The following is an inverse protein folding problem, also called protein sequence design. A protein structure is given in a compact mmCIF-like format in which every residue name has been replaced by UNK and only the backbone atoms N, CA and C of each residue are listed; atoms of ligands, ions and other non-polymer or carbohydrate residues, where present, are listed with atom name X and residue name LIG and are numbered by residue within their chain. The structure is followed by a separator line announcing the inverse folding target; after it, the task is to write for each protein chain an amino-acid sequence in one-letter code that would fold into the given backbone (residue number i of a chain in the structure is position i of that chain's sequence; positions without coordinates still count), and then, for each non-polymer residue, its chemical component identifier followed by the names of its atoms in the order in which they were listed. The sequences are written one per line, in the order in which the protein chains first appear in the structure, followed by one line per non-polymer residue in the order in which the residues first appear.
data_IF_732508564442
#
_entry.id   IF_732508564442
#
_cell.length_a   1.000
_cell.length_b   1.000
_cell.length_c   1.000
_cell.angle_alpha   90.00
_cell.angle_beta   90.00
_cell.angle_gamma   90.00
#
_symmetry.space_group_name_H-M   'P 1'
#
loop_
_entity.id
_entity.type
_entity.pdbx_description
1 polymer ?
#
# COMPACT_ATOMS: atom_id res chain seq x y z
N UNK A 1 -21.74 -2.23 7.25
CA UNK A 1 -20.63 -1.54 6.24
C UNK A 1 -19.69 -0.84 6.92
N UNK A 2 -18.72 -0.93 7.23
CA UNK A 2 -17.36 -0.01 7.39
C UNK A 2 -17.55 1.05 6.30
N UNK A 3 -17.87 2.04 6.86
CA UNK A 3 -17.66 3.56 6.36
C UNK A 3 -16.04 3.80 6.19
N UNK A 4 -15.35 4.31 4.50
CA UNK A 4 -14.38 5.20 5.22
C UNK A 4 -14.10 5.92 6.34
N UNK A 5 -13.34 6.28 7.23
CA UNK A 5 -12.38 6.96 8.35
C UNK A 5 -10.82 7.14 8.35
N UNK A 6 -10.99 8.72 8.13
CA UNK A 6 -9.66 8.73 8.10
C UNK A 6 -8.44 8.29 9.21
N UNK A 7 -9.33 8.42 10.68
CA UNK A 7 -8.61 8.07 11.61
C UNK A 7 -8.17 6.78 11.53
N UNK A 8 -8.52 6.16 10.34
CA UNK A 8 -8.08 4.46 10.57
C UNK A 8 -6.56 4.54 9.75
N UNK A 9 -6.12 5.45 9.15
CA UNK A 9 -4.98 5.35 8.60
C UNK A 9 -3.65 6.59 10.09
N UNK A 10 -4.38 7.20 11.49
CA UNK A 10 -3.47 7.90 12.08
C UNK A 10 -2.53 6.34 12.51
N UNK A 11 -2.81 5.21 13.18
CA UNK A 11 -1.83 4.33 14.14
C UNK A 11 -0.95 3.35 12.83
N UNK A 12 -1.12 3.28 11.67
CA UNK A 12 -0.72 2.65 10.39
C UNK A 12 0.61 3.54 9.68
N UNK A 13 0.51 5.24 9.94
CA UNK A 13 1.11 6.26 9.87
C UNK A 13 2.07 6.26 10.54
N UNK A 14 1.50 6.35 11.95
CA UNK A 14 2.72 7.00 12.92
C UNK A 14 3.40 5.42 13.47
N UNK A 15 2.92 4.97 13.12
CA UNK A 15 3.90 3.31 13.12
C UNK A 15 4.73 3.20 12.04
N UNK A 16 4.63 3.57 11.02
CA UNK A 16 5.46 3.53 10.09
C UNK A 16 6.83 4.51 9.89
N UNK A 17 5.80 6.06 10.62
CA UNK A 17 7.20 6.78 10.68
C UNK A 17 8.25 6.72 11.72
N UNK A 18 7.70 5.88 12.99
CA UNK A 18 8.70 5.71 14.22
C UNK A 18 9.44 4.39 14.46
N UNK A 19 8.59 3.47 14.12
CA UNK A 19 9.66 2.29 14.53
C UNK A 19 10.41 1.64 13.02
N UNK A 20 12.01 1.18 13.59
CA UNK A 20 12.50 0.86 12.14
C UNK A 20 11.92 -0.34 11.44
N UNK A 21 11.84 -1.29 10.52
CA UNK A 21 11.84 -2.21 9.57
C UNK A 21 11.70 -2.99 10.83
N UNK A 22 10.53 -3.79 10.57
CA UNK A 22 10.57 -4.88 11.73
C UNK A 22 11.03 -6.26 10.84
N UNK A 23 12.22 -6.82 11.83
CA UNK A 23 12.85 -7.69 10.83
C UNK A 23 12.08 -8.86 11.08
N UNK A 24 11.58 -9.42 10.12
CA UNK A 24 10.66 -10.86 9.65
C UNK A 24 11.54 -11.79 10.17
N UNK A 25 11.11 -12.66 11.44
CA UNK A 25 12.62 -13.92 11.44
C UNK A 25 11.87 -15.17 10.52
N UNK A 26 12.90 -16.02 10.76
CA UNK A 26 13.01 -17.63 10.11
C UNK A 26 11.42 -17.97 11.17
N UNK A 27 11.02 -18.53 10.12
CA UNK A 27 9.56 -19.88 10.84
C UNK A 27 9.69 -20.79 10.52
N UNK A 28 9.43 -21.45 11.39
CA UNK A 28 9.83 -23.30 11.02
C UNK A 28 8.35 -24.05 11.55
N UNK A 29 7.23 -23.54 11.22
CA UNK A 29 5.80 -24.31 11.45
C UNK A 29 5.03 -24.16 9.83
N UNK A 30 4.48 -25.17 9.57
CA UNK A 30 3.57 -24.77 8.68
C UNK A 30 4.66 -25.20 6.93
N UNK A 31 3.35 -25.40 6.06
CA UNK A 31 4.13 -25.88 4.81
C UNK A 31 5.15 -25.09 4.46
N UNK A 32 6.13 -25.42 3.93
CA UNK A 32 7.19 -25.11 3.33
C UNK A 32 6.84 -23.67 2.49
N UNK A 33 7.44 -22.56 2.30
CA UNK A 33 7.64 -21.51 1.16
C UNK A 33 8.90 -21.60 1.12
N UNK A 34 9.27 -21.52 -0.18
CA UNK A 34 10.48 -21.12 -0.70
C UNK A 34 10.61 -20.27 -2.18
N UNK A 35 11.95 -20.12 -2.33
CA UNK A 35 11.85 -19.28 -3.63
C UNK A 35 11.23 -19.41 -5.11
N UNK A 36 10.19 -20.36 -5.00
CA UNK A 36 9.77 -20.70 -6.31
C UNK A 36 8.43 -20.14 -6.02
N UNK A 37 7.68 -20.14 -4.80
CA UNK A 37 6.37 -19.46 -4.47
C UNK A 37 6.60 -17.75 -4.39
N UNK A 38 8.15 -17.65 -4.28
CA UNK A 38 8.14 -15.84 -4.60
C UNK A 38 8.43 -15.47 -5.42
N UNK A 39 8.92 -16.70 -6.55
CA UNK A 39 8.86 -16.13 -7.94
C UNK A 39 7.41 -16.07 -8.57
N UNK A 40 6.39 -17.05 -8.71
CA UNK A 40 5.13 -16.84 -9.00
C UNK A 40 4.53 -15.75 -8.70
N UNK A 41 4.44 -15.29 -7.19
CA UNK A 41 4.18 -14.14 -6.70
C UNK A 41 4.53 -13.04 -7.39
N UNK A 42 5.80 -12.84 -7.51
CA UNK A 42 6.42 -11.78 -8.42
C UNK A 42 5.95 -11.49 -9.73
N UNK A 43 5.68 -12.33 -10.51
CA UNK A 43 5.42 -12.67 -12.25
C UNK A 43 3.81 -12.43 -11.71
N UNK A 44 2.97 -12.61 -10.75
CA UNK A 44 1.35 -12.41 -10.71
C UNK A 44 1.29 -10.69 -10.16
N UNK A 45 2.16 -10.11 -9.63
CA UNK A 45 2.32 -9.07 -8.99
C UNK A 45 2.76 -7.85 -10.36
N UNK A 46 3.64 -8.48 -10.89
CA UNK A 46 4.23 -7.51 -12.33
C UNK A 46 3.26 -7.85 -13.35
N UNK A 47 2.46 -9.06 -13.67
CA UNK A 47 1.32 -9.06 -14.61
C UNK A 47 0.26 -7.90 -14.11
N UNK A 48 -0.28 -7.78 -13.08
CA UNK A 48 -0.75 -7.19 -12.04
C UNK A 48 -0.85 -5.38 -12.57
N UNK A 49 0.44 -4.76 -12.24
CA UNK A 49 0.52 -3.71 -12.46
C UNK A 49 0.47 -3.78 -14.11
N UNK A 50 1.13 -4.18 -14.74
CA UNK A 50 0.72 -4.28 -16.29
C UNK A 50 -0.28 -4.24 -16.57
N UNK A 51 -1.49 -5.10 -16.09
CA UNK A 51 -2.60 -4.53 -16.49
C UNK A 51 -3.62 -3.16 -16.20
N UNK A 52 -3.59 -2.95 -14.71
CA UNK A 52 -3.30 -1.39 -14.25
C UNK A 52 -3.04 -0.78 -14.91
N UNK A 53 -1.60 -0.40 -15.30
CA UNK A 53 -1.22 0.47 -16.34
C UNK A 53 -1.80 0.34 -17.40
N UNK A 54 -2.20 -0.17 -18.20
CA UNK A 54 -2.99 -0.42 -19.38
C UNK A 54 -4.62 0.06 -19.63
N UNK A 55 -4.80 -0.80 -18.15
CA UNK A 55 -6.86 -0.87 -18.84
C UNK A 55 -7.55 -0.11 -17.73
N UNK A 56 -6.71 0.51 -16.51
CA UNK A 56 -7.03 0.75 -15.28
C UNK A 56 -7.61 -0.42 -14.51
N UNK A 57 -7.66 0.30 -13.00
CA UNK A 57 -8.35 -0.84 -12.00
C UNK A 57 -9.95 -0.93 -11.76
N UNK A 58 -10.90 -1.10 -12.96
CA UNK A 58 -12.22 -1.44 -13.30
C UNK A 58 -12.38 -2.64 -13.52
N UNK A 59 -11.09 -3.50 -14.49
CA UNK A 59 -11.65 -4.44 -15.06
C UNK A 59 -11.50 -5.88 -14.10
N UNK A 60 -12.46 -6.90 -14.86
CA UNK A 60 -12.56 -8.49 -14.23
C UNK A 60 -11.64 -9.02 -13.80
N UNK A 61 -10.23 -8.44 -14.68
CA UNK A 61 -9.25 -9.14 -14.07
C UNK A 61 -8.34 -8.67 -12.77
N UNK A 62 -8.83 -7.05 -12.40
CA UNK A 62 -9.05 -6.78 -11.12
C UNK A 62 -9.62 -7.50 -10.00
N UNK A 63 -10.82 -7.85 -9.83
CA UNK A 63 -11.21 -9.02 -9.23
C UNK A 63 -10.58 -9.92 -8.61
N UNK A 64 -10.16 -10.56 -9.69
CA UNK A 64 -9.30 -12.18 -9.70
C UNK A 64 -7.79 -11.98 -8.78
N UNK A 65 -7.22 -10.47 -8.92
CA UNK A 65 -6.09 -10.39 -7.79
C UNK A 65 -6.53 -10.22 -6.11
N UNK A 66 -7.76 -9.88 -5.94
CA UNK A 66 -8.02 -9.79 -4.42
C UNK A 66 -8.29 -11.06 -3.87
N UNK A 67 -8.94 -12.06 -5.01
CA UNK A 67 -9.45 -13.60 -4.67
C UNK A 67 -7.84 -14.12 -4.60
N UNK A 68 -6.86 -14.64 -5.78
CA UNK A 68 -5.65 -14.68 -5.38
C UNK A 68 -4.74 -14.21 -4.37
N UNK A 69 -5.03 -12.78 -4.02
CA UNK A 69 -4.44 -12.24 -2.24
C UNK A 69 -4.64 -13.40 -1.65
N UNK A 70 -6.30 -13.55 -1.11
CA UNK A 70 -6.63 -14.31 -0.11
C UNK A 70 -6.61 -15.98 -0.55
N UNK A 71 -7.08 -16.35 -1.38
CA UNK A 71 -6.93 -17.53 -1.46
C UNK A 71 -5.34 -17.88 -1.69
N UNK A 72 -4.61 -17.37 -2.06
CA UNK A 72 -2.67 -18.27 -2.68
C UNK A 72 -1.98 -17.53 -2.11
N UNK A 73 -1.99 -16.03 -1.53
CA UNK A 73 -1.12 -15.39 -1.15
C UNK A 73 -0.72 -15.39 0.01
N UNK A 74 -2.50 -15.15 1.12
CA UNK A 74 -2.01 -14.83 2.14
C UNK A 74 -1.66 -16.42 3.46
N UNK A 75 -2.52 -17.37 2.72
CA UNK A 75 -2.03 -18.55 3.50
C UNK A 75 0.02 -19.12 3.19
N UNK A 76 0.25 -18.60 2.42
CA UNK A 76 1.65 -18.39 2.65
C UNK A 76 2.47 -17.83 3.83
N UNK A 77 1.81 -16.82 4.27
CA UNK A 77 2.12 -16.14 5.80
C UNK A 77 2.25 -16.93 6.61
N UNK A 78 1.65 -17.90 6.93
CA UNK A 78 1.40 -18.54 7.33
C UNK A 78 2.29 -19.86 7.80
N UNK A 79 2.86 -20.44 6.53
CA UNK A 79 4.30 -21.23 6.62
C UNK A 79 5.06 -21.35 6.75
N UNK A 80 6.29 -22.02 6.39
CA UNK A 80 7.16 -21.68 6.91
C UNK A 80 8.39 -21.27 5.94
N UNK A 81 9.63 -20.90 6.22
CA UNK A 81 10.28 -20.10 5.52
C UNK A 81 11.38 -19.58 6.60
N UNK A 82 12.86 -19.41 5.41
CA UNK A 82 13.84 -18.84 6.43
C UNK A 82 13.83 -16.86 6.22
N UNK A 83 14.00 -16.60 6.87
CA UNK A 83 14.63 -14.75 7.05
C UNK A 83 14.14 -14.27 5.43
N UNK A 84 14.78 -14.68 5.02
CA UNK A 84 15.30 -13.99 3.67
C UNK A 84 14.13 -14.70 2.91
N UNK A 85 13.53 -15.33 2.67
CA UNK A 85 12.28 -15.81 2.16
C UNK A 85 11.08 -15.35 2.79
N UNK A 86 11.23 -14.84 3.98
CA UNK A 86 9.88 -14.44 4.65
C UNK A 86 9.63 -12.63 4.40
N UNK A 87 10.94 -11.97 4.31
CA UNK A 87 11.16 -10.58 3.71
C UNK A 87 10.50 -10.47 2.78
N UNK A 88 10.97 -11.52 1.55
CA UNK A 88 10.46 -11.23 0.12
C UNK A 88 9.39 -11.68 0.18
N UNK A 89 8.71 -12.74 0.64
CA UNK A 89 7.07 -12.75 1.06
C UNK A 89 6.49 -11.67 1.19
N UNK A 90 7.02 -10.95 2.31
CA UNK A 90 6.16 -10.04 3.03
C UNK A 90 6.42 -8.83 1.87
N UNK A 91 6.74 -8.23 1.12
CA UNK A 91 7.61 -7.43 -0.27
C UNK A 91 6.07 -7.68 -1.09
N UNK A 92 6.16 -8.65 -1.65
CA UNK A 92 5.26 -9.16 -2.67
C UNK A 92 3.94 -9.39 -2.42
N UNK A 93 3.73 -9.49 -1.28
CA UNK A 93 2.34 -9.63 -0.43
C UNK A 93 2.14 -7.78 -0.25
N UNK A 94 2.71 -7.15 0.05
CA UNK A 94 2.33 -6.01 0.24
C UNK A 94 2.13 -5.14 -0.85
N UNK A 95 2.68 -5.34 -1.63
CA UNK A 95 2.45 -5.02 -2.92
C UNK A 95 0.91 -5.66 -3.80
N UNK A 96 0.63 -7.07 -3.79
CA UNK A 96 -0.38 -7.06 -3.92
C UNK A 96 -1.68 -7.03 -3.69
N UNK A 97 -1.35 -6.46 -2.19
CA UNK A 97 -2.24 -5.69 -1.17
C UNK A 97 -2.47 -4.10 -1.64
N UNK A 98 -1.55 -3.96 -1.58
CA UNK A 98 -1.50 -2.39 -2.51
C UNK A 98 -2.23 -2.61 -3.79
N UNK A 99 -1.91 -2.60 -4.84
CA UNK A 99 -2.43 -3.26 -5.94
C UNK A 99 -4.60 -3.60 -6.27
N UNK A 100 -4.40 -4.48 -5.11
CA UNK A 100 -6.12 -4.89 -4.55
C UNK A 100 -6.36 -3.66 -4.04
N UNK A 101 -6.07 -2.54 -3.49
CA UNK A 101 -6.41 -1.34 -2.76
C UNK A 101 -6.89 -0.43 -4.01
N UNK A 102 -5.65 -0.03 -4.88
CA UNK A 102 -5.69 0.74 -5.81
C UNK A 102 -7.02 0.21 -6.90
N UNK A 103 -6.75 -1.10 -6.74
CA UNK A 103 -7.98 -1.61 -7.80
C UNK A 103 -9.36 -0.73 -7.07
N UNK A 104 -9.58 -1.32 -5.51
CA UNK A 104 -10.93 -1.20 -4.78
C UNK A 104 -11.14 0.37 -5.01
N UNK A 105 -10.53 1.19 -4.90
CA UNK A 105 -10.32 2.86 -4.94
C UNK A 105 -10.64 3.29 -6.46
N UNK A 106 -9.92 2.88 -7.57
CA UNK A 106 -10.76 3.25 -8.73
C UNK A 106 -12.19 3.17 -9.23
N UNK A 107 -12.47 1.83 -8.42
CA UNK A 107 -13.80 1.38 -8.26
C UNK A 107 -14.87 1.80 -7.30
N UNK A 108 -14.21 3.06 -6.46
CA UNK A 108 -15.21 3.77 -5.64
C UNK A 108 -15.74 3.17 -4.35
N UNK A 109 -14.58 2.01 -4.31
CA UNK A 109 -14.72 1.34 -3.29
C UNK A 109 -13.94 1.41 -1.45
N UNK A 110 -13.91 2.92 -1.54
CA UNK A 110 -12.69 3.56 -0.68
C UNK A 110 -12.97 2.73 0.74
N UNK A 111 -14.03 2.34 1.85
CA UNK A 111 -13.55 1.24 3.23
C UNK A 111 -12.85 0.43 2.48
N UNK A 112 -12.88 -0.37 1.48
CA UNK A 112 -11.80 -1.87 0.70
C UNK A 112 -10.29 -1.53 1.08
N UNK A 113 -10.63 -0.34 0.19
CA UNK A 113 -8.99 0.30 -0.34
C UNK A 113 -8.76 0.59 1.08
N UNK A 114 -9.23 1.18 1.80
CA UNK A 114 -8.86 1.51 3.11
C UNK A 114 -7.93 0.27 4.01
N UNK A 115 -8.78 -0.83 3.91
CA UNK A 115 -8.07 -1.88 4.72
C UNK A 115 -6.76 -2.36 4.07
N UNK A 116 -7.45 -2.54 2.57
CA UNK A 116 -5.97 -3.21 1.74
C UNK A 116 -4.64 -2.06 1.83
N UNK A 117 -5.03 -0.67 1.77
CA UNK A 117 -3.40 0.19 2.24
C UNK A 117 -3.04 -0.13 3.37
N UNK A 118 -3.91 0.12 4.43
CA UNK A 118 -3.32 -0.63 5.92
C UNK A 118 -2.71 -2.17 6.14
N UNK A 119 -3.31 -2.89 5.37
CA UNK A 119 -2.58 -4.38 5.20
C UNK A 119 -1.15 -4.37 4.47
N UNK A 120 -0.93 -3.30 3.66
CA UNK A 120 0.04 -3.23 2.36
C UNK A 120 1.23 -2.50 2.96
N UNK A 121 0.67 -1.35 4.37
CA UNK A 121 1.67 -0.82 4.82
C UNK A 121 2.41 -1.42 5.77
N UNK A 122 1.54 -2.32 6.65
CA UNK A 122 1.91 -3.06 7.52
C UNK A 122 3.28 -4.22 7.18
N UNK A 123 2.90 -5.55 6.21
CA UNK A 123 3.18 -5.80 5.17
C UNK A 123 4.73 -5.50 4.90
N UNK A 124 4.63 -3.97 3.91
CA UNK A 124 5.65 -3.62 3.67
C UNK A 124 6.76 -3.14 4.68
N UNK A 125 6.25 -3.16 6.23
CA UNK A 125 6.78 -2.98 7.08
C UNK A 125 7.99 -3.85 7.48
N UNK A 126 7.27 -5.24 7.76
CA UNK A 126 7.11 -6.65 7.86
C UNK A 126 8.63 -7.11 6.95
N UNK A 127 8.89 -6.82 5.48
CA UNK A 127 9.38 -6.87 4.32
C UNK A 127 10.13 -6.01 4.32
N UNK A 128 11.01 -4.82 5.31
CA UNK A 128 11.56 -4.17 5.09
C UNK A 128 11.92 -3.23 3.64
N UNK A 129 10.45 -2.92 3.04
CA UNK A 129 10.78 -2.18 1.64
C UNK A 129 10.21 -1.13 2.02
N UNK A 130 10.66 -0.17 2.35
CA UNK A 130 10.98 1.60 2.51
C UNK A 130 10.32 2.33 1.36
N UNK A 131 10.49 1.80 -0.06
CA UNK A 131 10.06 2.33 -0.79
C UNK A 131 9.06 2.01 -1.61
N UNK A 132 8.57 0.81 -1.07
CA UNK A 132 6.78 0.49 -1.33
C UNK A 132 6.30 1.01 -0.14
N UNK A 133 7.00 1.09 1.00
CA UNK A 133 5.58 1.61 1.78
C UNK A 133 5.91 3.44 1.51
N UNK A 134 7.02 3.99 1.56
CA UNK A 134 6.83 5.42 0.44
C UNK A 134 5.28 5.52 -0.84
N UNK A 135 5.29 4.38 -1.23
CA UNK A 135 4.20 4.40 -2.38
C UNK A 135 3.08 4.31 -1.82
N UNK A 136 2.78 2.91 -0.50
CA UNK A 136 1.81 3.28 -0.48
C UNK A 136 1.04 4.87 0.58
N UNK A 137 2.24 5.17 1.25
CA UNK A 137 1.85 6.38 1.45
C UNK A 137 1.13 6.91 1.09
N UNK A 138 2.07 7.32 -0.37
CA UNK A 138 1.38 8.73 -1.58
C UNK A 138 0.15 7.98 -2.06
N UNK A 139 -0.25 6.54 -2.00
CA UNK A 139 -1.80 6.16 -2.02
C UNK A 139 -2.74 6.35 -1.22
N UNK A 140 -2.35 6.61 0.02
CA UNK A 140 -3.10 6.65 1.30
C UNK A 140 -3.81 8.36 1.51
N UNK A 141 -2.52 9.33 0.98
CA UNK A 141 -2.52 10.69 0.61
C UNK A 141 -3.69 10.72 -0.36
N UNK A 142 -3.46 10.30 -1.54
CA UNK A 142 -4.52 10.68 -2.30
C UNK A 142 -6.39 10.37 -1.70
N UNK A 143 -6.04 8.95 -1.17
CA UNK A 143 -7.75 8.76 -0.79
C UNK A 143 -7.83 9.61 0.22
N UNK A 144 -7.22 10.44 0.90
CA UNK A 144 -7.76 10.91 2.27
C UNK A 144 -8.07 12.64 1.39
N UNK A 145 -7.05 12.69 0.00
CA UNK A 145 -7.61 14.00 -0.29
C UNK A 145 -8.74 13.80 -1.35
N UNK A 146 -8.90 12.66 -1.97
CA UNK A 146 -9.87 12.42 -2.23
C UNK A 146 -11.62 12.16 -1.75
N UNK A 147 -11.26 12.44 -0.45
CA UNK A 147 -12.36 12.29 0.52
C UNK A 147 -12.44 13.74 1.30
N UNK A 148 -11.74 14.59 0.82
CA UNK A 148 -11.61 16.17 1.83
C UNK A 148 -10.51 15.97 2.62
N UNK A 149 -10.28 15.28 3.30
CA UNK A 149 -9.23 15.17 4.35
C UNK A 149 -7.59 16.11 4.37
N UNK A 150 -8.12 17.20 3.68
CA UNK A 150 -6.31 17.34 3.06
C UNK A 150 -5.01 17.58 4.02
N UNK A 151 -5.57 18.30 5.37
CA UNK A 151 -4.21 18.22 6.36
C UNK A 151 -3.88 16.81 6.49
N UNK A 152 -4.22 15.43 6.20
CA UNK A 152 -4.26 14.14 6.73
C UNK A 152 -3.21 13.64 5.47
N UNK A 153 -3.54 14.35 4.04
CA UNK A 153 -3.58 14.03 2.84
C UNK A 153 -2.09 14.40 2.99
N UNK A 154 -1.71 15.65 3.13
CA UNK A 154 -0.20 16.43 2.96
C UNK A 154 0.29 15.45 4.35
N UNK A 155 0.16 15.22 4.88
CA UNK A 155 1.23 14.75 6.38
C UNK A 155 1.24 13.14 5.62
N UNK A 156 0.36 12.84 4.98
CA UNK A 156 0.85 11.35 4.27
C UNK A 156 1.83 11.58 3.43
N UNK A 157 1.51 12.63 1.89
CA UNK A 157 2.67 12.86 1.14
C UNK A 157 3.71 13.37 1.77
N UNK A 158 3.84 14.26 2.61
CA UNK A 158 5.31 14.61 3.78
C UNK A 158 6.11 12.86 4.13
N UNK A 159 5.34 12.41 4.56
CA UNK A 159 5.82 10.98 5.20
C UNK A 159 6.55 9.92 4.36
N UNK A 160 5.89 10.26 3.06
CA UNK A 160 6.27 9.32 2.13
C UNK A 160 7.74 9.32 1.79
N UNK A 161 8.49 10.50 2.14
CA UNK A 161 9.74 11.17 1.83
C UNK A 161 10.55 10.72 3.12
N UNK A 162 10.17 10.45 4.40
CA UNK A 162 10.99 9.94 5.59
C UNK A 162 11.94 8.80 5.65
N UNK A 163 11.63 7.75 5.57
CA UNK A 163 12.25 6.50 5.18
C UNK A 163 13.01 6.39 3.74
N UNK A 164 12.56 6.47 2.63
CA UNK A 164 13.48 6.38 1.67
C UNK A 164 15.14 7.18 1.41
N UNK A 165 16.34 6.09 1.20
CA UNK A 165 17.13 6.97 0.96
C UNK A 165 17.10 7.79 -0.51
N UNK A 166 16.67 7.33 -1.39
CA UNK A 166 16.02 7.64 -2.57
C UNK A 166 15.15 7.12 -3.47
N UNK A 167 13.70 8.22 -3.26
CA UNK A 167 12.49 8.08 -3.37
C UNK A 167 12.38 7.68 -5.22
N UNK A 168 11.91 6.60 -5.22
CA UNK A 168 11.55 6.51 -7.19
C UNK A 168 10.96 7.65 -7.23
N UNK A 169 11.46 8.35 -8.39
CA UNK A 169 11.49 10.09 -8.71
C UNK A 169 9.43 10.04 -9.40
N UNK A 170 9.32 8.74 -10.16
CA UNK A 170 7.58 8.11 -10.23
C UNK A 170 6.66 8.84 -8.93
N UNK A 171 7.04 8.10 -7.54
CA UNK A 171 6.82 7.95 -6.69
C UNK A 171 6.72 9.55 -5.81
N UNK A 172 8.16 9.77 -5.70
CA UNK A 172 8.29 11.42 -5.68
C UNK A 172 7.35 12.36 -6.04
N UNK A 173 7.17 12.40 -7.69
CA UNK A 173 6.42 13.04 -8.08
C UNK A 173 4.43 12.77 -7.71
N UNK A 174 4.36 11.86 -7.67
CA UNK A 174 3.01 11.41 -7.19
C UNK A 174 2.62 11.93 -5.58
N UNK A 175 3.22 11.86 -5.02
CA UNK A 175 3.44 12.73 -3.58
C UNK A 175 3.71 14.17 -4.16
N UNK A 176 4.36 14.77 -4.36
CA UNK A 176 4.07 15.83 -4.68
C UNK A 176 3.53 16.87 -5.41
N UNK A 177 2.86 15.85 -6.24
CA UNK A 177 1.14 16.44 -6.76
C UNK A 177 0.10 15.88 -5.93
N UNK A 178 0.34 15.51 -4.74
CA UNK A 178 -0.85 15.20 -3.70
C UNK A 178 -0.79 16.08 -2.73
N UNK A 179 0.38 16.23 -2.81
CA UNK A 179 0.94 17.56 -1.52
C UNK A 179 0.35 19.07 -2.23
N UNK A 180 0.54 19.49 -3.61
CA UNK A 180 0.53 20.74 -4.14
C UNK A 180 -1.32 20.72 -4.00
N UNK A 181 -2.10 19.57 -4.36
CA UNK A 181 -3.69 19.73 -4.46
C UNK A 181 -4.13 19.96 -3.13
N UNK A 182 -3.84 19.47 -2.49
CA UNK A 182 -3.96 19.51 -1.21
C UNK A 182 -3.91 20.75 -0.44
N UNK A 183 -2.68 21.49 -0.13
CA UNK A 183 -2.26 22.58 -0.34
C UNK A 183 -3.81 23.74 -1.25
N UNK A 184 -3.66 23.70 -2.22
CA UNK A 184 -4.75 24.38 -3.07
C UNK A 184 -6.18 24.21 -2.47
N UNK A 185 -6.89 23.15 -1.99
CA UNK A 185 -7.78 22.45 -1.39
C UNK A 185 -8.00 23.52 -0.35
N UNK A 186 -7.28 23.32 0.80
CA UNK A 186 -7.13 23.85 1.86
C UNK A 186 -7.02 25.48 1.77
N UNK A 187 -6.28 26.00 1.03
CA UNK A 187 -6.94 27.40 0.42
C UNK A 187 -8.17 27.91 0.04
N UNK A 188 -8.40 27.19 -0.77
CA UNK A 188 -10.18 27.49 -0.77
C UNK A 188 -11.11 27.42 0.05
N UNK A 189 -10.81 26.18 0.64
CA UNK A 189 -11.66 25.98 2.03
C UNK A 189 -11.57 27.38 2.77
N UNK A 190 -10.43 27.49 3.16
CA UNK A 190 -10.33 29.08 4.31
C UNK A 190 -11.33 29.79 3.54
N UNK A 191 -10.62 30.55 2.08
CA UNK A 191 -11.13 31.58 1.46
C UNK A 191 -12.93 31.67 1.10
N UNK A 192 -13.36 30.91 1.13
CA UNK A 192 -14.94 30.28 1.34
C UNK A 192 -15.19 30.45 2.81
N UNK A 193 -14.73 30.43 3.81
CA UNK A 193 -15.40 30.38 4.82
C UNK A 193 -14.99 31.88 5.66
N UNK A 194 -14.29 32.72 5.12
CA UNK A 194 -13.95 33.76 5.65
C UNK A 194 -15.46 35.11 5.00
#
# INVERSE_FOLDING_TARGET
HHTFAVSAFATPFSRWLIDPAEETPARESGPAVDRGHIAELREAADSARLWDSRFGGSNRKSASLTEYLYERVAPLLRGSYSEAVGRDLFRVTAEMARLAGWTAFDAGRHSIAQRHFIQALRLARAGGDADLGSYILATMAMQSLMRGFTSEAIDMAQGAYRRGQTLDPRVAGFAKLIEARSHARAGDERSTSA
#
